data_IF_395275263801
#
_entry.id   IF_395275263801
#
_cell.length_a   1.000
_cell.length_b   1.000
_cell.length_c   1.000
_cell.angle_alpha   90.00
_cell.angle_beta   90.00
_cell.angle_gamma   90.00
#
_symmetry.space_group_name_H-M   'P 1'
#
loop_
_entity.id
_entity.type
_entity.pdbx_description
1 polymer ?
#
# COMPACT_ATOMS: atom_id res chain seq x y z
N UNK A 1 20.60 4.72 27.88
CA UNK A 1 19.61 3.44 27.16
C UNK A 1 20.85 2.42 26.30
N UNK A 2 20.81 1.47 26.05
CA UNK A 2 21.21 0.19 25.32
C UNK A 2 21.19 0.74 24.17
N UNK A 3 22.58 0.40 23.91
CA UNK A 3 22.84 0.62 22.11
C UNK A 3 22.27 -0.14 21.15
N UNK A 4 21.59 -1.54 21.31
CA UNK A 4 20.59 -2.64 20.91
C UNK A 4 19.60 -1.64 19.95
N UNK A 5 18.66 -1.45 21.91
CA UNK A 5 17.45 -0.66 21.96
C UNK A 5 17.08 0.66 20.76
N UNK A 6 18.52 1.12 21.30
CA UNK A 6 18.25 2.50 19.96
C UNK A 6 18.54 2.20 18.52
N UNK A 7 19.65 0.95 18.35
CA UNK A 7 19.22 0.64 16.92
C UNK A 7 17.91 0.63 16.18
N UNK A 8 17.60 -0.43 17.38
CA UNK A 8 16.13 -1.29 16.71
C UNK A 8 14.95 -0.08 16.95
N UNK A 9 14.89 0.61 17.81
CA UNK A 9 14.25 1.64 18.04
C UNK A 9 14.03 2.51 16.50
N UNK A 10 15.28 2.67 15.58
CA UNK A 10 15.30 3.33 14.85
C UNK A 10 14.97 2.78 13.65
N UNK A 11 14.97 1.39 12.88
CA UNK A 11 14.82 0.42 12.38
C UNK A 11 13.20 0.63 12.43
N UNK A 12 12.74 0.26 13.66
CA UNK A 12 11.45 0.38 13.73
C UNK A 12 10.61 1.77 12.88
N UNK A 13 11.68 2.89 12.28
CA UNK A 13 11.25 4.15 12.09
C UNK A 13 11.28 3.89 10.93
N UNK A 14 12.19 3.78 10.91
CA UNK A 14 12.44 3.12 8.38
C UNK A 14 11.46 2.72 8.40
N UNK A 15 11.14 1.41 9.04
CA UNK A 15 9.97 0.28 8.71
C UNK A 15 8.89 0.92 8.56
N UNK A 16 8.40 1.89 9.37
CA UNK A 16 6.95 2.37 9.57
C UNK A 16 7.23 3.77 8.21
N UNK A 17 8.02 4.02 8.00
CA UNK A 17 7.40 5.06 6.82
C UNK A 17 7.69 4.58 5.14
N UNK A 18 8.51 3.14 5.27
CA UNK A 18 8.91 2.45 4.30
C UNK A 18 7.33 1.66 4.06
N UNK A 19 6.54 1.27 5.09
CA UNK A 19 5.51 0.81 4.69
C UNK A 19 4.15 2.10 4.47
N UNK A 20 4.33 3.12 5.42
CA UNK A 20 3.63 4.46 4.52
C UNK A 20 3.61 4.39 2.98
N UNK A 21 4.96 4.47 2.84
CA UNK A 21 5.30 4.47 1.12
C UNK A 21 4.51 3.33 0.54
N UNK A 22 4.37 2.70 1.00
CA UNK A 22 3.90 0.90 -0.03
C UNK A 22 2.53 1.17 -0.07
N UNK A 23 2.13 1.93 0.96
CA UNK A 23 0.35 2.48 1.27
C UNK A 23 0.43 2.98 0.53
N UNK A 24 0.53 4.13 0.26
CA UNK A 24 0.70 5.17 -0.57
C UNK A 24 0.62 4.76 -2.27
N UNK A 25 2.00 3.97 -2.76
CA UNK A 25 1.75 3.59 -3.78
C UNK A 25 1.14 2.62 -3.96
N UNK A 26 0.31 1.54 -3.44
CA UNK A 26 -1.02 0.72 -3.44
C UNK A 26 -2.18 1.53 -4.05
N UNK A 27 -2.11 2.61 -3.31
CA UNK A 27 -3.78 3.71 -3.48
C UNK A 27 -3.50 4.07 -4.77
N UNK A 28 -2.47 4.95 -5.25
CA UNK A 28 -1.77 5.21 -6.22
C UNK A 28 -1.91 4.29 -7.89
N UNK A 29 -1.94 3.41 -7.61
CA UNK A 29 -2.18 2.08 -8.32
C UNK A 29 -4.00 1.67 -8.20
N UNK A 30 -4.18 2.05 -7.25
CA UNK A 30 -5.87 1.79 -7.53
C UNK A 30 -6.50 2.52 -8.09
N UNK A 31 -6.17 4.37 -7.63
CA UNK A 31 -6.36 5.21 -8.69
C UNK A 31 -6.73 5.37 -9.86
N UNK A 32 -4.99 4.88 -10.38
CA UNK A 32 -4.85 4.43 -11.82
C UNK A 32 -5.83 3.64 -12.77
N UNK A 33 -6.10 2.44 -11.54
CA UNK A 33 -7.02 1.42 -12.47
C UNK A 33 -8.79 1.87 -12.39
N UNK A 34 -9.06 2.52 -11.45
CA UNK A 34 -10.28 3.03 -10.82
C UNK A 34 -10.68 3.82 -12.12
N UNK A 35 -9.78 4.82 -12.33
CA UNK A 35 -9.48 6.24 -13.61
C UNK A 35 -10.04 5.53 -15.09
N UNK A 36 -9.03 4.29 -15.53
CA UNK A 36 -9.22 3.41 -16.46
C UNK A 36 -10.57 2.52 -16.56
N UNK A 37 -11.06 2.31 -15.51
CA UNK A 37 -11.90 1.35 -15.25
C UNK A 37 -13.47 2.55 -15.37
N UNK A 38 -13.23 3.85 -15.17
CA UNK A 38 -14.32 4.67 -15.64
C UNK A 38 -14.55 5.39 -16.72
N UNK A 39 -13.00 5.47 -17.42
CA UNK A 39 -13.23 5.53 -19.01
C UNK A 39 -14.17 4.62 -19.74
N UNK A 40 -13.58 3.52 -19.29
CA UNK A 40 -14.31 2.37 -20.34
C UNK A 40 -15.19 2.31 -19.68
N UNK A 41 -16.21 2.72 -18.44
CA UNK A 41 -17.53 2.67 -18.58
C UNK A 41 -18.41 3.78 -19.10
N UNK A 42 -17.97 4.92 -19.48
CA UNK A 42 -18.11 6.23 -20.27
C UNK A 42 -17.92 5.85 -21.59
N UNK A 43 -17.61 5.07 -22.08
CA UNK A 43 -17.34 4.28 -23.56
C UNK A 43 -18.37 3.54 -24.25
N UNK A 44 -18.15 3.01 -23.23
CA UNK A 44 -19.14 1.90 -23.36
C UNK A 44 -20.50 2.73 -23.32
N UNK A 45 -21.48 3.51 -22.46
CA UNK A 45 -22.42 4.47 -22.45
C UNK A 45 -22.43 5.10 -23.51
N UNK A 46 -21.36 5.88 -23.76
CA UNK A 46 -21.20 6.68 -25.24
C UNK A 46 -21.67 5.75 -26.68
N UNK A 47 -21.25 4.48 -26.20
CA UNK A 47 -21.42 3.11 -27.46
C UNK A 47 -23.02 3.27 -27.67
N UNK A 48 -23.36 2.91 -25.95
CA UNK A 48 -24.49 2.32 -26.05
C UNK A 48 -25.82 3.43 -26.54
N UNK A 49 -25.43 4.57 -26.05
CA UNK A 49 -26.26 6.27 -26.44
C UNK A 49 -26.30 5.70 -28.40
N UNK A 50 -24.97 6.13 -28.72
CA UNK A 50 -25.00 6.03 -29.95
C UNK A 50 -25.92 4.95 -31.64
N UNK A 51 -25.79 3.61 -30.26
CA UNK A 51 -26.31 2.54 -31.09
C UNK A 51 -27.88 2.15 -30.98
N UNK A 52 -28.03 3.22 -29.62
CA UNK A 52 -29.57 2.30 -29.20
C UNK A 52 -30.64 3.31 -29.94
N UNK A 53 -29.89 4.85 -30.62
CA UNK A 53 -31.16 5.46 -31.29
C UNK A 53 -31.39 5.36 -32.33
N UNK A 54 -31.04 4.13 -33.00
CA UNK A 54 -31.14 3.88 -34.70
C UNK A 54 -32.38 3.61 -34.95
N UNK A 55 -33.18 5.22 -34.98
CA UNK A 55 -34.40 5.28 -35.66
C UNK A 55 -34.27 6.15 -37.10
N UNK A 56 -33.06 6.48 -37.28
CA UNK A 56 -32.60 7.66 -37.93
C UNK A 56 -31.90 7.25 -39.43
N UNK A 57 -32.87 6.96 -40.19
CA UNK A 57 -32.75 7.40 -41.76
C UNK A 57 -31.17 7.63 -42.49
N UNK A 58 -30.80 6.58 -42.76
CA UNK A 58 -29.27 6.82 -43.19
C UNK A 58 -29.17 6.28 -44.59
N UNK A 59 -28.78 7.02 -45.68
CA UNK A 59 -28.42 7.09 -47.04
C UNK A 59 -26.88 7.89 -47.33
N UNK A 60 -26.82 8.58 -46.44
CA UNK A 60 -25.02 9.18 -46.62
C UNK A 60 -24.61 9.23 -45.93
N UNK A 61 -25.18 9.12 -44.30
CA UNK A 61 -23.74 9.22 -43.55
C UNK A 61 -23.67 8.04 -42.32
N UNK A 62 -23.95 6.67 -43.22
CA UNK A 62 -23.78 5.51 -42.65
C UNK A 62 -21.92 5.18 -42.81
N UNK A 63 -20.96 5.35 -43.46
CA UNK A 63 -20.05 4.87 -43.75
C UNK A 63 -19.06 5.82 -42.18
N UNK A 64 -19.47 7.32 -42.62
CA UNK A 64 -19.19 7.72 -41.39
C UNK A 64 -19.34 6.97 -39.64
N UNK A 65 -20.75 6.79 -39.65
CA UNK A 65 -21.52 6.11 -38.74
C UNK A 65 -20.32 4.82 -38.37
N UNK A 66 -20.13 3.52 -39.24
CA UNK A 66 -19.20 2.57 -39.18
C UNK A 66 -17.78 3.15 -38.69
N UNK A 67 -17.28 3.57 -39.20
CA UNK A 67 -15.94 4.35 -38.89
C UNK A 67 -16.08 4.61 -37.25
N UNK A 68 -16.41 5.34 -36.98
CA UNK A 68 -17.18 5.82 -35.46
C UNK A 68 -17.57 4.72 -34.78
N UNK A 69 -17.71 3.37 -35.27
CA UNK A 69 -18.13 2.50 -34.16
C UNK A 69 -17.01 1.94 -33.96
N UNK A 70 -16.21 1.50 -35.44
CA UNK A 70 -14.92 0.83 -35.64
C UNK A 70 -13.87 1.50 -34.25
N UNK A 71 -13.49 2.90 -34.30
CA UNK A 71 -12.84 3.22 -33.36
C UNK A 71 -12.80 3.22 -31.97
N UNK A 72 -14.39 3.59 -31.72
CA UNK A 72 -15.18 3.25 -30.07
C UNK A 72 -14.88 2.04 -29.42
N UNK A 73 -15.23 1.12 -30.94
CA UNK A 73 -14.82 -0.77 -30.48
C UNK A 73 -13.34 -0.93 -29.93
N UNK A 74 -12.09 -0.02 -31.08
CA UNK A 74 -10.95 0.09 -30.92
C UNK A 74 -10.08 0.59 -29.59
N UNK A 75 -10.75 1.56 -29.54
CA UNK A 75 -10.59 2.06 -27.96
C UNK A 75 -10.70 1.19 -26.96
N UNK A 76 -12.35 0.75 -27.25
CA UNK A 76 -13.36 -0.20 -26.08
C UNK A 76 -11.48 -1.53 -25.53
N UNK A 77 -11.60 -2.00 -27.03
CA UNK A 77 -10.54 -2.88 -26.35
C UNK A 77 -9.13 -2.25 -25.64
N UNK A 78 -8.78 -1.62 -26.15
CA UNK A 78 -6.90 -0.63 -25.61
C UNK A 78 -7.42 -0.37 -24.09
N UNK A 79 -9.24 -0.21 -23.57
CA UNK A 79 -9.08 0.41 -22.18
C UNK A 79 -9.24 -0.95 -21.68
N UNK A 80 -9.73 -2.01 -22.13
CA UNK A 80 -9.56 -3.35 -21.49
C UNK A 80 -8.30 -3.75 -21.26
N UNK A 81 -7.44 -4.11 -22.10
CA UNK A 81 -6.04 -4.46 -21.66
C UNK A 81 -5.20 -3.58 -21.05
N UNK A 82 -5.27 -2.09 -21.21
CA UNK A 82 -5.26 -0.86 -20.14
C UNK A 82 -5.60 -1.41 -18.53
N UNK A 83 -6.89 -1.65 -18.41
CA UNK A 83 -7.28 -1.98 -17.41
C UNK A 83 -6.98 -3.16 -16.52
N UNK A 84 -6.40 -4.13 -17.69
CA UNK A 84 -6.07 -5.61 -17.33
C UNK A 84 -4.36 -5.52 -16.63
N UNK A 85 -3.66 -4.82 -17.38
CA UNK A 85 -2.88 -4.33 -16.64
C UNK A 85 -2.63 -3.41 -15.46
N UNK A 86 -3.22 -2.35 -15.70
CA UNK A 86 -3.46 -1.97 -14.48
C UNK A 86 -3.78 -2.32 -12.99
N UNK A 87 -4.83 -3.42 -12.88
CA UNK A 87 -5.21 -4.34 -11.98
C UNK A 87 -4.31 -5.25 -11.34
N UNK A 88 -3.02 -5.89 -12.40
CA UNK A 88 -2.42 -6.52 -12.44
C UNK A 88 -0.68 -5.61 -11.32
N UNK A 89 -0.69 -4.54 -11.36
CA UNK A 89 -0.25 -3.60 -11.03
C UNK A 89 -0.29 -3.19 -8.99
N UNK A 90 -1.85 -3.10 -9.41
CA UNK A 90 -2.57 -3.25 -8.11
C UNK A 90 -2.30 -4.21 -7.31
N UNK A 91 -2.08 -5.31 -7.87
CA UNK A 91 -1.72 -6.78 -7.01
C UNK A 91 -0.76 -6.52 -6.70
N UNK A 92 0.62 -6.44 -7.50
CA UNK A 92 1.82 -6.15 -7.37
C UNK A 92 2.06 -5.53 -6.24
N UNK A 93 1.70 -4.32 -6.16
CA UNK A 93 1.85 -2.94 -5.18
C UNK A 93 1.27 -3.78 -3.87
N UNK A 94 0.09 -4.09 -3.86
CA UNK A 94 -0.54 -4.76 -2.42
C UNK A 94 0.08 -5.94 -1.87
N UNK A 95 1.24 -7.12 -2.93
CA UNK A 95 2.00 -7.77 -2.46
C UNK A 95 3.27 -6.90 -1.89
N UNK A 96 3.49 -6.10 -1.81
CA UNK A 96 4.65 -5.34 -2.04
C UNK A 96 4.22 -4.57 -0.12
N UNK A 97 3.30 -3.80 -0.15
CA UNK A 97 2.40 -3.21 1.02
C UNK A 97 2.26 -4.89 2.17
N UNK A 98 1.81 -5.80 1.49
CA UNK A 98 1.94 -7.10 2.64
C UNK A 98 3.14 -7.40 3.26
N UNK A 99 4.28 -7.40 2.13
CA UNK A 99 5.71 -7.78 2.91
C UNK A 99 6.24 -6.55 3.86
N UNK A 100 5.96 -5.12 3.55
CA UNK A 100 6.29 -3.98 3.87
C UNK A 100 5.69 -4.12 5.54
N UNK A 101 4.48 -4.77 5.75
CA UNK A 101 3.57 -4.59 6.59
C UNK A 101 4.68 -5.35 7.77
N UNK A 102 4.47 -6.92 6.76
CA UNK A 102 5.31 -8.00 7.92
C UNK A 102 6.78 -7.87 8.24
N UNK A 103 7.18 -6.91 7.55
CA UNK A 103 8.81 -6.11 7.90
C UNK A 103 8.62 -5.40 9.34
N UNK A 104 7.92 -4.19 9.38
CA UNK A 104 7.21 -3.64 10.34
C UNK A 104 6.93 -4.28 11.59
N UNK A 105 6.37 -5.13 11.51
CA UNK A 105 5.79 -6.06 12.72
C UNK A 105 7.19 -6.92 13.10
N UNK A 106 7.58 -6.93 12.29
CA UNK A 106 9.27 -7.76 13.01
C UNK A 106 10.32 -6.87 13.38
N UNK A 107 10.09 -5.79 12.95
CA UNK A 107 10.83 -5.08 13.62
C UNK A 107 10.36 -4.54 15.05
N UNK A 108 9.13 -4.07 14.94
CA UNK A 108 8.57 -4.07 16.38
C UNK A 108 8.83 -5.01 17.71
N UNK A 109 8.72 -6.02 17.04
CA UNK A 109 8.80 -7.45 17.69
C UNK A 109 10.09 -7.31 17.98
N UNK A 110 11.17 -7.17 17.34
CA UNK A 110 12.37 -7.33 17.62
C UNK A 110 12.86 -5.95 18.74
N UNK A 111 12.27 -4.70 18.52
CA UNK A 111 12.44 -3.42 19.69
C UNK A 111 11.78 -4.47 21.03
N UNK A 112 10.74 -4.73 20.79
CA UNK A 112 10.55 -5.08 22.50
C UNK A 112 10.91 -6.38 22.85
N UNK A 113 11.33 -7.12 22.16
CA UNK A 113 12.09 -8.21 22.89
C UNK A 113 13.75 -8.19 23.32
N UNK A 114 14.29 -6.40 22.52
CA UNK A 114 16.00 -5.91 23.14
C UNK A 114 15.04 -5.17 24.40
N UNK A 115 13.98 -4.47 24.81
CA UNK A 115 13.37 -3.49 25.66
C UNK A 115 13.54 -4.85 26.76
N UNK A 116 12.57 -5.72 26.80
CA UNK A 116 12.74 -6.89 27.90
C UNK A 116 14.09 -7.62 28.15
N UNK A 117 14.97 -7.94 27.37
CA UNK A 117 16.03 -8.19 27.55
C UNK A 117 17.09 -6.91 28.28
N UNK A 118 16.72 -5.95 27.98
CA UNK A 118 17.64 -4.83 28.76
C UNK A 118 16.71 -4.95 30.37
N UNK A 119 15.32 -4.94 30.67
CA UNK A 119 14.77 -4.82 31.89
C UNK A 119 15.52 -5.95 32.45
N UNK A 120 15.48 -7.16 32.44
CA UNK A 120 15.75 -8.29 32.99
C UNK A 120 17.05 -7.66 33.40
N UNK A 121 18.48 -7.53 32.07
CA UNK A 121 19.68 -7.50 32.72
C UNK A 121 20.06 -6.35 33.84
N UNK A 122 18.65 -5.71 33.65
CA UNK A 122 18.96 -4.03 34.84
C UNK A 122 18.35 -5.15 36.53
N UNK A 123 17.33 -5.88 36.12
CA UNK A 123 16.88 -6.83 37.35
C UNK A 123 17.96 -7.25 37.66
N UNK A 124 18.78 -8.67 37.33
CA UNK A 124 19.85 -9.30 37.49
C UNK A 124 21.04 -8.49 37.80
N UNK A 125 20.97 -7.47 37.51
CA UNK A 125 22.33 -6.46 38.08
C UNK A 125 22.17 -5.60 39.55
N UNK A 126 21.02 -5.40 39.36
CA UNK A 126 20.38 -4.90 40.57
C UNK A 126 20.08 -6.56 41.49
N UNK A 127 20.05 -7.42 41.34
CA UNK A 127 19.71 -8.80 42.39
C UNK A 127 21.52 -9.06 43.26
N UNK A 128 22.32 -8.72 41.74
CA UNK A 128 23.77 -8.94 42.39
C UNK A 128 24.47 -8.16 43.07
N UNK A 129 23.73 -7.15 43.46
CA UNK A 129 24.05 -6.29 44.27
C UNK A 129 24.27 -6.37 45.99
N UNK A 130 25.26 -6.33 46.83
CA UNK A 130 25.41 -6.60 48.30
C UNK A 130 24.25 -6.07 48.86
N UNK A 131 23.32 -6.65 49.99
CA UNK A 131 22.41 -5.83 50.75
C UNK A 131 22.62 -4.51 51.37
N UNK A 132 23.82 -4.53 51.94
CA UNK A 132 24.15 -3.26 52.45
C UNK A 132 24.45 -2.07 51.90
N UNK A 133 24.72 -2.50 50.36
CA UNK A 133 24.86 -1.04 49.16
C UNK A 133 23.39 -0.66 48.98
N UNK A 134 22.28 -1.59 48.62
CA UNK A 134 21.06 -1.29 49.08
C UNK A 134 20.45 -0.38 49.74
N UNK A 135 20.68 -0.09 50.81
CA UNK A 135 20.22 0.10 51.90
C UNK A 135 20.35 1.72 52.40
N UNK A 136 22.15 1.82 51.92
CA UNK A 136 22.64 3.22 51.99
C UNK A 136 22.21 4.24 50.81
N UNK A 137 21.74 3.73 49.40
CA UNK A 137 21.05 4.65 48.17
C UNK A 137 19.66 4.63 48.74
N UNK A 138 19.08 4.33 49.51
CA UNK A 138 17.49 4.34 49.87
C UNK A 138 17.32 5.67 51.24
N UNK A 139 18.50 5.79 52.14
CA UNK A 139 18.38 6.60 53.14
C UNK A 139 19.40 8.47 52.67
N UNK A 140 19.64 7.99 51.43
CA UNK A 140 20.12 9.17 50.84
C UNK A 140 19.38 10.05 50.03
N UNK A 141 18.00 9.74 49.87
CA UNK A 141 17.28 9.80 48.56
C UNK A 141 16.14 10.41 49.69
#
# INVERSE_FOLDING_TARGET
MSRLLARRQRLVRVRHVQHALAVAETMRAQEEANAIANNAARLSRVRSELFQNENVTLGGSFASYRELAGRLEQAGRQLDGALYDARRRVDEKQGLRVEANREREIAERLKDRARVALEEQNEARLAALPRYRRIRTKEEA
#
